data_IF_534209168325
#
_entry.id   IF_534209168325
#
_cell.length_a   1.000
_cell.length_b   1.000
_cell.length_c   1.000
_cell.angle_alpha   90.00
_cell.angle_beta   90.00
_cell.angle_gamma   90.00
#
_symmetry.space_group_name_H-M   'P 1'
#
loop_
_entity.id
_entity.type
_entity.pdbx_description
1 polymer ?
#
# COMPACT_ATOMS: atom_id res chain seq x y z
N UNK A 1 -22.31 -13.42 6.25
CA UNK A 1 -21.93 -12.08 5.90
C UNK A 1 -21.19 -11.34 4.58
N UNK A 2 -21.60 -11.66 3.52
CA UNK A 2 -20.46 -10.77 2.17
C UNK A 2 -20.42 -9.30 2.64
N UNK A 3 -19.30 -9.28 3.20
CA UNK A 3 -18.93 -7.84 3.45
C UNK A 3 -18.72 -7.07 2.05
N UNK A 4 -19.07 -6.07 1.51
CA UNK A 4 -18.86 -5.20 0.31
C UNK A 4 -17.85 -4.83 0.11
N UNK A 5 -16.96 -5.03 -1.22
CA UNK A 5 -15.72 -4.73 -1.07
C UNK A 5 -15.16 -3.09 -0.84
N UNK A 6 -14.29 -2.51 -0.02
CA UNK A 6 -13.78 -1.48 0.46
C UNK A 6 -13.33 -1.09 -0.76
N UNK A 7 -13.64 0.16 -1.45
CA UNK A 7 -13.34 0.96 -2.80
C UNK A 7 -11.66 1.11 -2.87
N UNK A 8 -10.66 1.47 -1.71
CA UNK A 8 -9.70 1.76 -1.93
C UNK A 8 -8.70 0.74 -2.20
N UNK A 9 -7.98 0.02 -1.34
CA UNK A 9 -7.34 -1.68 -1.01
C UNK A 9 -7.66 -2.18 -2.69
N UNK A 10 -8.77 -2.68 -2.58
CA UNK A 10 -9.47 -4.02 -2.83
C UNK A 10 -9.65 -3.65 -4.44
N UNK A 11 -9.40 -2.45 -4.32
CA UNK A 11 -9.77 -1.97 -6.30
C UNK A 11 -8.50 -1.85 -6.72
N UNK A 12 -7.04 -1.20 -5.94
CA UNK A 12 -5.68 -1.57 -6.50
C UNK A 12 -5.38 -3.33 -6.22
N UNK A 13 -5.73 -3.76 -5.64
CA UNK A 13 -5.62 -5.23 -5.91
C UNK A 13 -6.16 -6.08 -7.13
N UNK A 14 -7.57 -5.57 -7.20
CA UNK A 14 -8.45 -6.35 -8.49
C UNK A 14 -7.64 -5.72 -9.70
N UNK A 15 -7.01 -4.67 -9.45
CA UNK A 15 -6.56 -4.06 -10.57
C UNK A 15 -4.81 -4.57 -11.17
N UNK A 16 -4.14 -4.53 -10.06
CA UNK A 16 -2.77 -4.88 -10.07
C UNK A 16 -3.34 -6.50 -10.38
N UNK A 17 -3.36 -7.54 -9.92
CA UNK A 17 -4.35 -8.93 -9.59
C UNK A 17 -4.22 -9.21 -11.06
N UNK A 18 -5.43 -8.10 -12.01
CA UNK A 18 -5.75 -8.25 -13.48
C UNK A 18 -4.58 -8.19 -14.57
N UNK A 19 -3.70 -6.99 -14.15
CA UNK A 19 -2.20 -6.81 -14.94
C UNK A 19 -1.55 -7.87 -14.80
N UNK A 20 -1.21 -8.50 -13.50
CA UNK A 20 -0.05 -9.53 -13.40
C UNK A 20 -0.81 -10.99 -13.40
N UNK A 21 -1.96 -11.39 -14.07
CA UNK A 21 -2.48 -12.23 -13.50
C UNK A 21 -2.36 -13.75 -14.71
N UNK A 22 -1.19 -12.92 -15.53
CA UNK A 22 -0.73 -14.29 -16.29
C UNK A 22 0.24 -14.69 -15.32
N UNK A 23 1.25 -14.14 -14.70
CA UNK A 23 1.97 -14.82 -13.88
C UNK A 23 1.39 -15.48 -12.38
N UNK A 24 0.59 -14.33 -11.89
CA UNK A 24 -0.11 -14.55 -10.25
C UNK A 24 -0.85 -15.45 -10.49
N UNK A 25 -1.49 -15.81 -11.68
CA UNK A 25 -3.53 -16.11 -11.41
C UNK A 25 -4.09 -15.41 -10.33
N UNK A 26 -4.52 -16.50 -9.61
CA UNK A 26 -5.94 -16.01 -8.53
C UNK A 26 -5.14 -15.95 -7.46
N UNK A 27 -4.19 -15.76 -7.15
CA UNK A 27 -3.90 -15.40 -5.45
C UNK A 27 -2.89 -14.08 -5.48
N UNK A 28 -2.69 -13.47 -6.76
CA UNK A 28 -2.79 -12.23 -6.80
C UNK A 28 -0.94 -11.65 -5.93
N UNK A 29 -0.39 -12.42 -5.82
CA UNK A 29 1.01 -11.86 -4.75
C UNK A 29 1.44 -10.22 -5.50
N UNK A 30 1.52 -10.42 -6.10
CA UNK A 30 2.01 -8.96 -6.81
C UNK A 30 1.39 -8.15 -6.32
N UNK A 31 -0.24 -7.97 -6.61
CA UNK A 31 -0.78 -7.22 -6.26
C UNK A 31 -0.89 -7.04 -4.18
N UNK A 32 -0.96 -8.21 -3.77
CA UNK A 32 -0.42 -8.51 -2.37
C UNK A 32 0.38 -7.15 -1.94
N UNK A 33 2.08 -8.13 -2.05
CA UNK A 33 2.90 -6.57 -2.10
C UNK A 33 3.09 -5.43 -2.38
N UNK A 34 2.13 -5.21 -3.31
CA UNK A 34 2.51 -3.86 -3.52
C UNK A 34 1.64 -3.03 -3.01
N UNK A 35 0.17 -3.28 -2.32
CA UNK A 35 -0.65 -2.83 -1.07
C UNK A 35 0.68 -2.97 -0.10
N UNK A 36 0.77 -3.75 0.64
CA UNK A 36 1.92 -3.82 1.70
C UNK A 36 2.77 -2.89 1.28
N UNK A 37 3.40 -2.44 0.65
CA UNK A 37 4.42 -1.66 0.09
C UNK A 37 3.79 -0.11 0.56
N UNK A 38 3.14 -0.46 -0.29
CA UNK A 38 2.03 1.61 -0.22
C UNK A 38 1.84 1.59 1.50
N UNK A 39 1.05 0.61 2.24
CA UNK A 39 1.11 0.64 3.73
C UNK A 39 2.48 1.10 4.40
N UNK A 40 3.55 0.31 3.99
CA UNK A 40 4.25 0.53 4.94
C UNK A 40 5.23 2.41 4.39
N UNK A 41 4.77 2.75 3.49
CA UNK A 41 5.35 4.31 3.01
C UNK A 41 4.67 4.79 3.52
N UNK A 42 3.29 4.47 3.77
CA UNK A 42 2.65 6.10 4.43
C UNK A 42 2.80 5.61 6.34
N UNK A 43 2.94 4.35 6.72
CA UNK A 43 3.43 4.31 8.33
C UNK A 43 5.19 4.77 8.27
N UNK A 44 5.75 4.51 7.69
CA UNK A 44 7.53 5.59 7.48
C UNK A 44 6.98 6.73 7.73
N UNK A 45 6.06 7.40 6.62
CA UNK A 45 5.67 8.87 6.56
C UNK A 45 5.59 9.50 7.72
N UNK A 46 4.17 8.70 8.25
CA UNK A 46 3.86 9.04 9.80
C UNK A 46 4.90 9.04 11.00
N UNK A 47 5.56 7.64 11.20
CA UNK A 47 6.98 8.05 11.91
C UNK A 47 8.20 8.86 12.04
N UNK A 48 8.37 8.94 10.51
CA UNK A 48 9.60 10.18 10.33
C UNK A 48 9.00 11.07 10.44
N UNK A 49 7.37 11.83 10.14
CA UNK A 49 7.39 13.06 10.86
C UNK A 49 7.02 12.86 12.53
N UNK A 50 6.38 11.68 12.62
CA UNK A 50 6.39 12.37 14.29
C UNK A 50 7.91 12.06 15.32
N UNK A 51 9.00 11.21 14.25
CA UNK A 51 10.74 11.41 14.85
C UNK A 51 11.16 12.71 15.00
N UNK A 52 10.46 13.61 13.81
CA UNK A 52 11.11 14.83 13.37
C UNK A 52 11.00 16.04 14.36
N UNK A 53 9.62 15.95 14.96
CA UNK A 53 8.68 16.56 15.88
C UNK A 53 9.43 16.67 17.05
N UNK A 54 9.77 15.41 17.37
CA UNK A 54 10.29 15.36 19.20
C UNK A 54 11.89 15.15 19.39
N UNK A 55 12.13 14.24 18.44
CA UNK A 55 13.88 14.48 18.35
C UNK A 55 14.59 15.09 17.39
N UNK A 56 15.76 15.42 17.87
CA UNK A 56 16.88 16.20 17.08
C UNK A 56 17.48 15.16 16.25
N UNK A 57 18.38 15.44 15.20
CA UNK A 57 19.24 15.17 14.21
C UNK A 57 20.09 13.55 14.67
N UNK A 58 20.83 14.60 15.71
CA UNK A 58 21.78 13.83 16.30
C UNK A 58 21.24 12.49 17.39
N UNK A 59 20.00 12.74 18.05
CA UNK A 59 19.55 11.80 18.74
C UNK A 59 18.77 10.83 17.49
N UNK A 60 18.15 10.99 17.09
CA UNK A 60 17.66 10.04 15.88
C UNK A 60 18.98 9.16 14.67
N UNK A 61 20.46 9.43 15.13
CA UNK A 61 20.61 8.40 14.57
C UNK A 61 20.95 6.71 15.84
N UNK A 62 20.47 7.14 16.77
CA UNK A 62 20.19 6.31 17.86
C UNK A 62 19.27 5.18 18.00
N UNK A 63 18.12 5.81 17.04
CA UNK A 63 17.02 5.38 17.45
C UNK A 63 17.48 4.01 15.72
N UNK A 64 18.12 4.18 14.92
CA UNK A 64 18.65 4.09 13.56
C UNK A 64 18.50 2.10 13.35
N UNK A 65 19.03 1.61 14.67
CA UNK A 65 19.30 0.28 14.62
C UNK A 65 18.18 -0.41 15.51
N UNK A 66 17.45 -0.14 16.36
CA UNK A 66 16.20 -0.80 16.39
C UNK A 66 15.09 -0.64 15.41
N UNK A 67 15.24 0.72 14.92
CA UNK A 67 14.10 1.16 13.75
C UNK A 67 14.01 -0.27 12.76
N UNK A 68 15.42 -0.60 12.71
CA UNK A 68 14.97 -1.37 11.30
C UNK A 68 14.25 -2.85 11.51
N UNK A 69 14.53 -3.35 12.88
CA UNK A 69 14.04 -4.31 13.01
C UNK A 69 12.55 -4.27 13.64
N UNK A 70 11.81 -3.50 13.64
CA UNK A 70 10.64 -2.61 14.00
C UNK A 70 10.07 -2.67 12.67
N UNK A 71 10.23 -1.48 11.59
CA UNK A 71 10.36 -1.63 10.26
C UNK A 71 9.73 -2.99 9.79
N UNK A 72 10.60 -4.13 10.01
CA UNK A 72 10.51 -5.32 9.36
C UNK A 72 9.29 -6.17 10.22
N UNK A 73 9.17 -6.32 11.41
CA UNK A 73 8.23 -6.81 12.10
C UNK A 73 6.58 -6.09 11.72
N UNK A 74 6.82 -5.25 11.63
CA UNK A 74 5.31 -3.79 11.01
C UNK A 74 5.32 -4.87 9.75
N UNK A 75 6.14 -4.69 8.20
CA UNK A 75 6.03 -5.08 7.21
C UNK A 75 5.78 -6.82 6.81
N UNK A 76 6.15 -7.18 7.77
CA UNK A 76 5.78 -9.27 8.38
C UNK A 76 4.10 -8.76 8.89
N UNK A 77 3.60 -8.11 9.60
CA UNK A 77 2.34 -8.62 10.50
C UNK A 77 1.70 -7.75 8.89
N UNK A 78 1.87 -7.00 7.94
CA UNK A 78 1.26 -6.40 7.02
C UNK A 78 1.16 -7.20 5.78
N UNK A 79 1.93 -8.36 5.54
CA UNK A 79 2.09 -8.75 4.39
C UNK A 79 1.28 -9.81 4.95
N UNK A 80 1.09 -10.71 6.19
CA UNK A 80 0.50 -11.76 6.51
C UNK A 80 -1.00 -11.11 6.51
N UNK A 81 -1.38 -10.14 6.92
CA UNK A 81 -2.80 -9.25 6.84
C UNK A 81 -3.25 -9.36 5.76
N UNK A 82 -2.72 -8.60 4.68
CA UNK A 82 -3.06 -8.48 3.26
C UNK A 82 -3.37 -9.98 2.62
N UNK A 83 -2.24 -10.77 2.93
CA UNK A 83 -2.85 -12.24 2.24
C UNK A 83 -3.52 -12.84 2.95
N UNK A 84 -3.66 -12.93 4.15
CA UNK A 84 -5.61 -13.52 4.45
C UNK A 84 -6.42 -13.05 3.75
N UNK A 85 -6.30 -10.70 3.95
CA UNK A 85 -7.67 -10.39 3.18
C UNK A 85 -7.44 -10.60 2.07
N UNK A 86 -6.48 -10.92 0.72
CA UNK A 86 -6.51 -11.00 -0.24
C UNK A 86 -6.38 -12.30 -1.24
N UNK A 87 -5.67 -13.06 -0.87
CA UNK A 87 -5.60 -14.30 -1.49
C UNK A 87 -6.72 -14.96 -1.81
N UNK A 88 -6.70 -15.25 -3.62
CA UNK A 88 -7.83 -15.86 -3.70
C UNK A 88 -8.68 -15.30 -4.10
N UNK A 89 -8.73 -14.09 -4.06
CA UNK A 89 -9.76 -13.50 -4.12
C UNK A 89 -10.44 -12.27 -5.24
N UNK A 90 -9.70 -12.75 -6.16
CA UNK A 90 -9.62 -12.29 -7.33
C UNK A 90 -11.01 -12.53 -8.04
N UNK A 91 -11.50 -13.37 -8.31
CA UNK A 91 -12.91 -13.86 -9.04
C UNK A 91 -14.06 -13.18 -8.18
N UNK A 92 -14.12 -12.49 -6.78
CA UNK A 92 -15.22 -12.76 -6.38
C UNK A 92 -14.91 -11.06 -6.72
N UNK A 93 -13.90 -10.01 -6.43
CA UNK A 93 -13.66 -8.98 -6.71
C UNK A 93 -13.78 -8.78 -8.32
N UNK A 94 -13.22 -9.09 -9.46
CA UNK A 94 -13.71 -9.73 -10.63
C UNK A 94 -15.37 -9.41 -11.04
N UNK A 95 -15.96 -10.05 -9.90
CA UNK A 95 -17.08 -10.64 -10.28
C UNK A 95 -18.25 -9.29 -9.77
N UNK A 96 -17.55 -8.42 -8.77
CA UNK A 96 -18.29 -7.24 -8.16
C UNK A 96 -17.72 -5.66 -9.39
N UNK A 97 -17.20 -5.82 -10.15
CA UNK A 97 -16.24 -4.96 -11.03
C UNK A 97 -16.71 -4.97 -12.41
N UNK A 98 -17.18 -6.40 -12.59
CA UNK A 98 -17.38 -6.39 -14.42
C UNK A 98 -18.03 -5.71 -15.11
N UNK A 99 -19.17 -5.44 -14.33
CA UNK A 99 -20.34 -3.99 -15.23
C UNK A 99 -19.97 -2.74 -15.26
N UNK A 100 -18.96 -2.26 -14.60
CA UNK A 100 -18.18 -1.29 -14.21
C UNK A 100 -18.16 -0.79 -15.88
N UNK A 101 -18.60 0.84 -15.65
CA UNK A 101 -18.70 1.65 -17.13
C UNK A 101 -17.31 1.88 -17.35
N UNK A 102 -17.13 2.46 -18.52
CA UNK A 102 -15.51 2.69 -19.42
C UNK A 102 -14.98 4.08 -18.76
N UNK A 103 -15.90 5.20 -18.42
CA UNK A 103 -15.55 6.05 -17.73
C UNK A 103 -14.98 6.10 -16.35
N UNK A 104 -16.10 5.10 -15.31
CA UNK A 104 -15.52 4.78 -14.08
C UNK A 104 -14.35 3.86 -13.60
N UNK A 105 -14.03 3.18 -14.78
CA UNK A 105 -12.62 2.23 -14.71
C UNK A 105 -11.72 3.18 -15.11
N UNK A 106 -11.31 4.39 -16.12
CA UNK A 106 -10.52 4.83 -16.24
C UNK A 106 -9.89 5.79 -15.14
N UNK A 107 -11.31 6.65 -14.16
CA UNK A 107 -11.44 7.15 -13.08
C UNK A 107 -10.68 6.42 -11.77
N UNK A 108 -11.06 5.12 -11.79
CA UNK A 108 -10.83 4.27 -10.67
C UNK A 108 -8.95 4.03 -11.21
N UNK A 109 -8.59 3.52 -12.42
CA UNK A 109 -7.53 3.29 -12.31
C UNK A 109 -6.52 4.96 -12.78
N UNK A 110 -7.17 5.54 -13.05
CA UNK A 110 -6.40 6.96 -12.63
C UNK A 110 -5.69 6.99 -10.86
N UNK A 111 -7.09 6.63 -10.23
CA UNK A 111 -6.51 6.50 -8.20
C UNK A 111 -5.83 5.97 -8.20
N UNK A 112 -5.33 4.59 -8.78
CA UNK A 112 -4.49 3.48 -8.20
C UNK A 112 -2.70 3.96 -8.45
N UNK A 113 -2.44 4.64 -10.18
CA UNK A 113 -1.59 5.21 -10.24
C UNK A 113 -1.55 6.32 -9.07
N UNK A 114 -2.04 7.31 -8.85
CA UNK A 114 -2.24 8.42 -7.80
C UNK A 114 -1.39 7.92 -6.56
N UNK A 115 -2.38 6.45 -6.24
CA UNK A 115 -1.94 5.68 -4.89
C UNK A 115 -0.61 5.38 -4.69
N UNK A 116 -0.30 5.34 -5.91
CA UNK A 116 1.37 4.50 -6.02
C UNK A 116 2.30 5.69 -5.61
N UNK A 117 2.15 7.01 -5.94
CA UNK A 117 2.84 7.86 -6.11
C UNK A 117 2.67 8.74 -5.26
N UNK A 118 1.58 9.55 -4.28
CA UNK A 118 1.14 10.19 -3.37
C UNK A 118 2.08 9.99 -2.12
N UNK A 119 1.94 8.28 -1.18
CA UNK A 119 3.11 8.57 -0.06
C UNK A 119 4.44 8.83 -0.44
N UNK A 120 5.05 9.32 -1.74
CA UNK A 120 5.97 9.90 -1.71
C UNK A 120 6.45 11.22 -1.73
N UNK A 121 5.15 11.73 -2.10
CA UNK A 121 5.22 13.21 -1.62
C UNK A 121 6.19 14.14 -0.01
N UNK A 122 5.48 13.54 0.36
CA UNK A 122 5.72 13.42 1.87
C UNK A 122 6.88 13.43 2.18
N UNK A 123 7.81 12.37 1.78
CA UNK A 123 9.37 12.05 1.62
C UNK A 123 9.69 13.33 0.92
N UNK A 124 9.62 13.78 -0.18
CA UNK A 124 10.04 14.73 -0.91
C UNK A 124 10.09 16.06 -0.28
N UNK A 125 8.69 16.42 0.16
CA UNK A 125 8.23 17.68 0.89
C UNK A 125 9.77 17.78 2.21
N UNK A 126 9.33 16.99 2.74
CA UNK A 126 10.07 16.69 4.31
C UNK A 126 11.67 16.91 3.97
N UNK A 127 12.25 16.63 2.63
CA UNK A 127 13.93 16.63 2.63
C UNK A 127 13.97 17.68 1.83
N UNK A 128 12.78 18.51 0.80
CA UNK A 128 13.14 20.05 0.90
C UNK A 128 13.28 21.24 1.79
N UNK A 129 12.34 21.11 2.50
CA UNK A 129 11.43 22.14 3.94
C UNK A 129 12.53 21.93 4.85
N UNK A 130 13.12 20.51 5.19
CA UNK A 130 13.74 20.82 6.25
C UNK A 130 15.04 19.57 5.99
N UNK A 131 16.33 20.46 5.62
CA UNK A 131 17.75 20.25 5.74
C UNK A 131 18.02 20.82 6.89
#
# INVERSE_FOLDING_TARGET
METKPKFFFDYIYYRMTKAYFKWDGRTGGTAIVAIMMIQMLYIIDVLVFILRVFYTRNQLKDFNNYGKGFIIIIAFILLIYNYRKYNGSYNKLRYYWKDESRTMRVYKGLLVIVSLILPWAPLILMGMFWK
#
